data_IF_687263544073
#
_entry.id   IF_687263544073
#
_cell.length_a   1.000
_cell.length_b   1.000
_cell.length_c   1.000
_cell.angle_alpha   90.00
_cell.angle_beta   90.00
_cell.angle_gamma   90.00
#
_symmetry.space_group_name_H-M   'P 1'
#
loop_
_entity.id
_entity.type
_entity.pdbx_description
1 polymer ?
#
# COMPACT_ATOMS: atom_id res chain seq x y z
N UNK A 1 16.36 -14.35 1.85
CA UNK A 1 15.41 -13.68 0.31
C UNK A 1 14.20 -14.17 0.21
N UNK A 2 13.90 -15.29 -0.23
CA UNK A 2 13.45 -15.97 -0.91
C UNK A 2 11.82 -15.75 -0.25
N UNK A 3 11.86 -16.02 1.35
CA UNK A 3 10.21 -15.88 1.99
C UNK A 3 9.41 -14.81 2.39
N UNK A 4 10.29 -14.22 1.71
CA UNK A 4 9.61 -11.76 2.07
C UNK A 4 8.94 -12.39 0.51
N UNK A 5 8.98 -12.81 -0.56
CA UNK A 5 8.43 -12.83 -1.64
C UNK A 5 7.40 -13.89 -2.27
N UNK A 6 7.09 -14.84 -1.37
CA UNK A 6 6.52 -16.18 -1.48
C UNK A 6 4.93 -15.49 -1.42
N UNK A 7 4.34 -15.93 -2.16
CA UNK A 7 3.03 -15.55 -3.07
C UNK A 7 1.87 -16.14 -1.81
N UNK A 8 1.08 -15.33 -1.13
CA UNK A 8 0.28 -16.24 0.06
C UNK A 8 0.44 -15.61 1.35
N UNK A 9 1.69 -14.87 1.39
CA UNK A 9 2.23 -14.75 2.98
C UNK A 9 1.64 -13.27 3.15
N UNK A 10 1.20 -13.07 4.65
CA UNK A 10 0.91 -11.56 5.09
C UNK A 10 2.17 -10.65 4.72
N UNK A 11 3.47 -10.79 4.82
CA UNK A 11 4.08 -9.90 4.24
C UNK A 11 4.38 -9.76 2.66
N UNK A 12 4.48 -10.65 1.41
CA UNK A 12 3.99 -10.54 0.63
C UNK A 12 2.89 -9.81 0.03
N UNK A 13 1.52 -9.86 0.80
CA UNK A 13 0.18 -8.96 0.72
C UNK A 13 0.60 -7.83 1.05
N UNK A 14 1.15 -7.32 1.77
CA UNK A 14 1.82 -5.96 2.71
C UNK A 14 2.54 -4.90 1.43
N UNK A 15 3.60 -6.12 0.79
CA UNK A 15 4.42 -5.27 -0.21
C UNK A 15 3.69 -5.31 -1.61
N UNK A 16 2.56 -5.85 -1.84
CA UNK A 16 2.07 -5.99 -3.10
C UNK A 16 0.79 -5.39 -2.92
N UNK A 17 0.33 -5.32 -2.06
CA UNK A 17 -0.96 -4.07 -1.53
C UNK A 17 0.09 -2.39 -2.08
N UNK A 18 1.46 -1.92 -1.32
CA UNK A 18 2.15 -1.09 -1.60
C UNK A 18 2.40 -0.58 -2.81
N UNK A 19 2.88 -1.45 -3.56
CA UNK A 19 3.78 -1.64 -5.06
C UNK A 19 2.42 -2.10 -6.00
N UNK A 20 1.47 -2.22 -5.77
CA UNK A 20 -0.14 -1.63 -6.76
C UNK A 20 -0.53 -0.65 -6.27
N UNK A 21 -0.75 -0.32 -5.59
CA UNK A 21 -0.95 1.16 -5.17
C UNK A 21 0.05 2.03 -5.89
N UNK A 22 1.48 2.01 -5.94
CA UNK A 22 2.30 2.99 -6.53
C UNK A 22 1.78 2.61 -8.17
N UNK A 23 1.38 1.36 -8.86
CA UNK A 23 1.83 1.39 -9.76
C UNK A 23 -0.17 1.66 -10.84
N UNK A 24 -1.07 1.49 -10.02
CA UNK A 24 -2.27 1.84 -10.06
C UNK A 24 -2.38 3.78 -9.88
N UNK A 25 -1.72 5.01 -9.18
CA UNK A 25 -1.63 5.85 -8.85
C UNK A 25 -0.74 6.36 -10.36
N UNK A 26 -0.15 5.95 -11.04
CA UNK A 26 0.74 6.23 -12.66
C UNK A 26 -0.79 6.54 -13.66
N UNK A 27 -0.10 7.45 -14.69
CA UNK A 27 -1.13 6.99 -16.24
C UNK A 27 0.22 6.21 -16.82
N UNK A 28 -0.27 5.62 -17.67
CA UNK A 28 -1.94 5.20 -18.27
C UNK A 28 -2.97 4.38 -17.43
N UNK A 29 -2.32 3.94 -16.02
CA UNK A 29 -2.55 2.77 -15.13
C UNK A 29 -4.15 3.13 -14.57
N UNK A 30 -4.30 4.45 -14.60
CA UNK A 30 -5.30 5.24 -13.68
C UNK A 30 -5.52 7.14 -14.18
N UNK A 31 -6.46 7.36 -14.71
CA UNK A 31 -6.60 8.54 -14.93
C UNK A 31 -6.74 9.37 -13.58
N UNK A 32 -7.45 8.84 -13.11
CA UNK A 32 -7.74 9.65 -11.77
C UNK A 32 -7.78 8.28 -10.33
N UNK A 33 -6.21 8.45 -9.69
CA UNK A 33 -5.83 7.57 -8.28
C UNK A 33 -7.53 8.35 -7.29
N UNK A 34 -7.56 9.01 -6.78
CA UNK A 34 -8.45 9.91 -6.35
C UNK A 34 -10.04 9.12 -6.53
N UNK A 35 -10.20 8.57 -6.99
CA UNK A 35 -11.46 8.04 -7.79
C UNK A 35 -11.36 6.57 -7.84
N UNK A 36 -10.28 5.57 -8.24
CA UNK A 36 -9.89 4.85 -8.41
C UNK A 36 -10.03 3.82 -7.79
N UNK A 37 -10.98 2.82 -7.51
CA UNK A 37 -11.22 1.41 -6.37
C UNK A 37 -10.21 0.88 -6.45
N UNK A 38 -9.59 0.26 -7.33
CA UNK A 38 -8.28 -0.79 -6.84
C UNK A 38 -7.12 0.26 -6.49
N UNK A 39 -7.10 1.04 -6.42
CA UNK A 39 -6.33 2.37 -6.05
C UNK A 39 -6.36 2.79 -4.46
N UNK A 40 -8.04 2.62 -3.79
CA UNK A 40 -8.21 3.44 -3.02
C UNK A 40 -7.81 2.06 -1.86
N UNK A 41 -8.50 1.04 -2.52
CA UNK A 41 -8.05 -0.65 -1.85
C UNK A 41 -6.97 -0.78 -1.58
N UNK A 42 -5.51 -0.81 -2.30
CA UNK A 42 -4.32 -1.17 -2.03
C UNK A 42 -3.85 -0.50 -1.43
N UNK A 43 -4.26 1.15 -1.47
CA UNK A 43 -3.09 2.05 -0.43
C UNK A 43 -3.77 1.91 1.13
N UNK A 44 -4.88 1.92 0.85
CA UNK A 44 -5.68 1.80 2.33
C UNK A 44 -4.84 0.14 2.86
N UNK A 45 -4.78 -0.56 2.41
CA UNK A 45 -4.11 -1.98 2.70
C UNK A 45 -3.01 -1.14 3.23
N UNK A 46 -2.41 -1.01 2.13
CA UNK A 46 -0.44 -0.35 2.64
C UNK A 46 -0.53 -0.04 3.49
N UNK A 47 -1.65 1.39 3.74
CA UNK A 47 -1.16 1.92 5.36
C UNK A 47 -1.43 1.39 6.63
N UNK A 48 -2.61 0.27 6.58
CA UNK A 48 -2.64 -0.68 7.34
C UNK A 48 -1.33 -1.37 7.44
N UNK A 49 -0.81 -2.54 6.95
CA UNK A 49 0.27 -3.22 6.74
C UNK A 49 1.79 -2.53 7.16
N UNK A 50 1.67 -1.29 6.67
CA UNK A 50 3.11 -1.34 6.55
C UNK A 50 3.83 -0.70 7.53
N UNK A 51 3.41 -0.23 8.64
CA UNK A 51 3.76 0.65 9.77
C UNK A 51 5.14 0.04 10.52
N UNK A 52 5.78 0.55 11.62
CA UNK A 52 6.64 0.04 12.38
C UNK A 52 6.60 -0.84 12.89
N UNK A 53 5.32 -0.97 13.38
CA UNK A 53 4.90 -2.51 14.57
C UNK A 53 4.21 -4.15 13.57
N UNK A 54 4.06 -3.73 12.42
CA UNK A 54 4.01 -4.42 11.19
C UNK A 54 5.19 -4.93 10.57
N UNK A 55 4.49 -4.71 9.08
CA UNK A 55 6.25 -5.62 8.50
C UNK A 55 7.30 -4.03 8.05
N UNK A 56 6.87 -2.99 8.51
CA UNK A 56 7.99 -1.79 8.48
C UNK A 56 8.58 -1.18 7.09
N UNK A 57 7.23 -1.52 6.37
CA UNK A 57 8.04 -0.99 4.72
C UNK A 57 7.43 0.27 4.07
N UNK A 58 7.01 1.06 4.96
CA UNK A 58 6.23 2.25 4.36
C UNK A 58 7.51 3.18 4.30
N UNK A 59 8.20 2.97 4.87
CA UNK A 59 10.12 3.34 4.71
C UNK A 59 10.28 3.54 3.18
N UNK A 60 10.06 2.59 2.47
CA UNK A 60 10.36 1.95 0.90
C UNK A 60 9.45 2.73 -0.04
N UNK A 61 7.79 2.61 0.41
CA UNK A 61 6.61 2.90 -0.62
C UNK A 61 6.59 4.89 -0.34
N UNK A 62 6.47 5.05 1.23
CA UNK A 62 5.58 6.07 1.49
C UNK A 62 6.03 7.39 1.28
N UNK A 63 7.29 7.24 0.49
CA UNK A 63 7.41 9.13 -0.05
C UNK A 63 6.85 9.12 -1.59
N UNK A 64 6.66 7.86 -1.96
CA UNK A 64 5.80 8.15 -3.63
C UNK A 64 4.21 8.31 -2.65
N UNK A 65 3.94 7.56 -2.31
CA UNK A 65 2.62 7.13 -1.82
C UNK A 65 1.81 8.40 -1.31
N UNK A 66 2.57 9.35 -0.13
CA UNK A 66 1.96 10.28 0.64
C UNK A 66 1.78 11.57 -0.75
N UNK A 67 2.71 11.64 -2.02
CA UNK A 67 2.13 12.66 -2.53
C UNK A 67 0.98 12.30 -3.08
N UNK A 68 0.57 10.90 -3.22
CA UNK A 68 -0.85 10.27 -3.95
C UNK A 68 -1.86 11.21 -3.06
N UNK A 69 -1.36 10.36 -1.99
CA UNK A 69 -2.45 10.50 -0.87
C UNK A 69 -3.00 12.09 -0.45
N UNK A 70 -1.80 12.67 -0.46
CA UNK A 70 -1.87 14.42 0.10
C UNK A 70 -2.74 14.88 -1.16
N UNK A 71 -2.67 14.54 -2.58
CA UNK A 71 -3.42 14.99 -3.69
C UNK A 71 -4.92 14.76 -3.75
N UNK A 72 -4.96 13.58 -2.89
CA UNK A 72 -6.46 12.89 -3.11
C UNK A 72 -6.51 13.11 -1.24
N UNK A 73 -6.18 14.15 -0.49
CA UNK A 73 -7.08 14.59 0.28
C UNK A 73 -6.65 13.05 1.42
N UNK A 74 -6.18 12.09 1.14
CA UNK A 74 -5.86 11.16 2.13
C UNK A 74 -4.78 10.52 3.16
N UNK A 75 -5.34 10.17 4.02
CA UNK A 75 -4.43 9.91 5.26
C UNK A 75 -3.13 9.18 5.17
N UNK A 76 -1.78 9.43 5.38
CA UNK A 76 -0.60 9.67 4.65
C UNK A 76 0.68 8.63 5.93
N UNK A 77 0.00 8.03 6.90
CA UNK A 77 0.48 7.84 8.00
C UNK A 77 0.13 6.06 8.15
N UNK A 78 1.11 5.41 8.20
CA UNK A 78 0.23 4.24 8.34
C UNK A 78 -0.06 4.07 9.68
N UNK A 79 -0.94 3.31 9.98
CA UNK A 79 -2.04 2.58 10.88
C UNK A 79 -0.94 2.41 12.19
N UNK A 80 -0.88 2.96 13.31
CA UNK A 80 0.61 2.67 14.45
C UNK A 80 -1.01 1.22 15.57
N UNK A 81 0.45 0.57 15.88
CA UNK A 81 -0.14 -0.58 16.72
C UNK A 81 0.11 -1.84 15.79
N UNK A 82 -0.42 -3.13 16.12
CA UNK A 82 0.01 -4.43 15.72
C UNK A 82 -1.28 -4.46 14.53
N UNK A 83 -1.64 -4.73 13.35
CA UNK A 83 -2.53 -4.85 12.63
C UNK A 83 -3.13 -5.88 11.93
N UNK A 84 -4.09 -6.42 12.11
CA UNK A 84 -4.52 -7.23 11.07
C UNK A 84 -3.93 -7.90 10.07
N UNK A 85 -3.66 -8.85 9.30
CA UNK A 85 -3.33 -9.01 7.99
C UNK A 85 -4.15 -8.83 6.90
N UNK A 86 -3.67 -8.34 5.79
CA UNK A 86 -3.99 -7.17 4.89
C UNK A 86 -4.54 -8.97 3.32
N UNK A 87 -4.74 -8.86 2.73
CA UNK A 87 -5.60 -9.86 1.75
C UNK A 87 -4.45 -9.63 0.39
N UNK A 88 -4.88 -9.75 -0.40
CA UNK A 88 -4.01 -10.05 -1.95
C UNK A 88 -4.38 -8.58 -2.58
N UNK A 89 -3.25 -7.98 -3.14
CA UNK A 89 -3.85 -6.54 -4.19
C UNK A 89 -5.00 -7.08 -5.12
N UNK A 90 -5.49 -5.70 -5.32
CA UNK A 90 -6.41 -6.51 -6.46
C UNK A 90 -6.48 -5.27 -7.84
#
# INVERSE_FOLDING_TARGET
>A
LLKRQEPGTPAYNCHDNCGAAITQSKPPTTTNPCTSPPFLTNYANCLQCSGPDNFNIWRYYGRTLSVVGETCGLETEPKSGVQEDVGPAV
#
